data_IF_042434743279
#
_entry.id   IF_042434743279
#
_cell.length_a   1.000
_cell.length_b   1.000
_cell.length_c   1.000
_cell.angle_alpha   90.00
_cell.angle_beta   90.00
_cell.angle_gamma   90.00
#
_symmetry.space_group_name_H-M   'P 1'
#
loop_
_entity.id
_entity.type
_entity.pdbx_description
1 polymer ?
#
# COMPACT_ATOMS: atom_id res chain seq x y z
N UNK A 1 -1.12 -10.41 -23.84
CA UNK A 1 -1.04 -11.86 -22.96
C UNK A 1 -2.10 -11.29 -22.02
N UNK A 2 -3.48 -12.40 -22.08
CA UNK A 2 -4.44 -12.43 -21.19
C UNK A 2 -3.70 -13.04 -19.71
N UNK A 3 -3.39 -11.86 -18.60
CA UNK A 3 -3.47 -12.28 -17.17
C UNK A 3 -4.32 -13.11 -16.94
N UNK A 4 -4.27 -14.69 -16.23
CA UNK A 4 -5.20 -15.19 -15.67
C UNK A 4 -5.23 -14.51 -14.46
N UNK A 5 -6.41 -14.29 -13.58
CA UNK A 5 -6.69 -13.90 -12.38
C UNK A 5 -6.81 -15.68 -11.89
N UNK A 6 -5.43 -15.89 -11.33
CA UNK A 6 -5.53 -16.92 -10.20
C UNK A 6 -7.00 -16.62 -9.06
N UNK A 7 -7.61 -17.32 -8.77
CA UNK A 7 -8.77 -17.50 -8.19
C UNK A 7 -8.21 -17.42 -6.90
N UNK A 8 -7.68 -16.42 -6.20
CA UNK A 8 -7.15 -15.96 -4.84
C UNK A 8 -8.69 -16.30 -4.09
N UNK A 9 -8.50 -17.76 -3.20
CA UNK A 9 -9.36 -18.06 -1.96
C UNK A 9 -9.52 -17.19 -1.33
N UNK A 10 -11.06 -16.43 -0.68
CA UNK A 10 -11.39 -15.58 0.24
C UNK A 10 -10.37 -16.46 1.17
N UNK A 11 -9.88 -14.82 2.17
CA UNK A 11 -9.31 -15.23 3.13
C UNK A 11 -10.37 -15.82 4.71
N UNK A 12 -10.35 -16.98 5.45
CA UNK A 12 -10.99 -17.05 6.55
C UNK A 12 -10.85 -15.37 7.25
N UNK A 13 -11.69 -15.33 8.41
CA UNK A 13 -11.34 -14.16 9.53
C UNK A 13 -10.04 -14.43 10.35
N UNK A 14 -9.65 -15.82 10.75
CA UNK A 14 -8.09 -15.90 11.27
C UNK A 14 -7.15 -15.66 10.13
N UNK A 15 -7.25 -15.93 9.14
CA UNK A 15 -6.35 -15.65 8.27
C UNK A 15 -5.73 -14.30 8.35
N UNK A 16 -7.22 -13.74 7.68
CA UNK A 16 -7.02 -12.36 7.61
C UNK A 16 -6.14 -11.83 8.96
N UNK A 17 -6.43 -11.74 10.30
CA UNK A 17 -5.37 -10.92 11.11
C UNK A 17 -4.18 -12.24 11.08
N UNK A 18 -4.01 -13.48 10.73
CA UNK A 18 -2.58 -13.51 10.96
C UNK A 18 -1.91 -12.73 9.63
N UNK A 19 -2.26 -12.79 8.24
CA UNK A 19 -1.87 -11.60 7.29
C UNK A 19 -1.29 -10.60 7.61
N UNK A 20 -2.53 -9.81 8.38
CA UNK A 20 -2.78 -8.36 8.63
C UNK A 20 -1.29 -8.27 9.58
N UNK A 21 -0.77 -9.17 10.75
CA UNK A 21 0.19 -8.86 11.66
C UNK A 21 1.42 -9.49 10.90
N UNK A 22 1.79 -10.41 10.08
CA UNK A 22 2.92 -10.64 9.09
C UNK A 22 3.29 -9.79 8.27
N UNK A 23 2.22 -8.64 7.77
CA UNK A 23 2.36 -7.39 6.82
C UNK A 23 2.63 -6.68 7.24
N UNK A 24 2.05 -6.45 8.73
CA UNK A 24 2.64 -5.27 9.37
C UNK A 24 4.10 -5.22 9.93
N UNK A 25 4.67 -6.71 10.06
CA UNK A 25 6.35 -7.00 10.53
C UNK A 25 6.77 -6.55 9.36
N UNK A 26 6.35 -7.06 8.10
CA UNK A 26 7.52 -6.16 7.05
C UNK A 26 7.20 -4.49 6.65
N UNK A 27 5.91 -4.27 6.95
CA UNK A 27 6.14 -2.90 6.76
C UNK A 27 7.04 -2.31 7.89
N UNK A 28 7.28 -2.53 8.91
CA UNK A 28 8.26 -2.36 10.04
C UNK A 28 9.43 -2.34 9.89
N UNK A 29 10.18 -2.63 8.93
CA UNK A 29 11.39 -2.50 8.50
C UNK A 29 11.29 -1.03 7.89
N UNK A 30 10.19 -0.49 7.32
CA UNK A 30 10.51 1.06 6.40
C UNK A 30 8.99 1.53 7.23
N UNK A 31 8.50 1.74 8.10
CA UNK A 31 7.76 2.62 8.63
C UNK A 31 8.34 3.44 8.99
N UNK A 32 7.72 4.32 8.76
CA UNK A 32 8.45 6.16 9.51
C UNK A 32 9.39 6.76 8.65
N UNK A 33 10.35 6.06 7.48
CA UNK A 33 11.16 5.85 6.42
C UNK A 33 10.64 6.80 5.17
N UNK A 34 11.13 7.39 4.72
CA UNK A 34 11.44 8.06 3.27
C UNK A 34 12.36 6.89 2.49
N UNK A 35 11.56 5.50 1.77
CA UNK A 35 12.65 5.40 0.43
C UNK A 35 12.34 5.68 -0.50
N UNK A 36 13.66 5.78 -1.23
CA UNK A 36 13.73 6.25 -2.64
C UNK A 36 14.21 5.05 -3.68
N UNK A 37 12.62 4.61 -4.76
CA UNK A 37 12.60 4.03 -5.55
C UNK A 37 13.27 4.32 -7.15
N UNK A 38 14.19 3.72 -7.28
CA UNK A 38 14.87 3.86 -8.26
C UNK A 38 14.86 3.16 -9.96
N UNK A 39 14.20 3.10 -11.21
CA UNK A 39 13.47 2.50 -12.38
C UNK A 39 15.03 2.71 -13.16
N UNK A 40 15.64 1.98 -13.91
CA UNK A 40 16.15 2.19 -15.26
C UNK A 40 14.74 2.18 -16.19
N UNK A 41 15.11 2.93 -17.05
CA UNK A 41 14.29 3.23 -18.30
C UNK A 41 14.51 1.94 -19.35
N UNK A 42 13.34 1.46 -19.87
CA UNK A 42 14.42 -0.01 -20.71
C UNK A 42 14.55 0.68 -22.03
N UNK A 43 15.11 1.49 -22.58
CA UNK A 43 15.39 1.94 -23.79
C UNK A 43 16.37 3.36 -23.72
N UNK A 44 16.59 3.86 -23.01
CA UNK A 44 17.21 4.71 -22.45
C UNK A 44 18.53 4.58 -21.06
N UNK A 45 20.27 4.91 -21.21
CA UNK A 45 20.74 4.86 -19.88
C UNK A 45 20.16 5.88 -19.06
N UNK A 46 18.80 5.90 -18.75
CA UNK A 46 18.68 7.15 -17.96
C UNK A 46 17.69 6.57 -16.63
N UNK A 47 17.61 6.98 -15.85
CA UNK A 47 17.03 6.63 -14.50
C UNK A 47 15.86 7.49 -13.94
N UNK A 48 14.64 7.19 -13.64
CA UNK A 48 13.99 7.97 -12.82
C UNK A 48 13.67 7.43 -11.22
N UNK A 49 13.59 8.36 -10.68
CA UNK A 49 13.67 8.00 -9.13
C UNK A 49 12.42 8.62 -8.41
N UNK A 50 11.69 8.10 -7.34
CA UNK A 50 10.59 8.77 -6.83
C UNK A 50 10.93 8.78 -5.17
N UNK A 51 10.67 9.77 -4.42
CA UNK A 51 10.65 9.57 -2.64
C UNK A 51 9.04 8.90 -2.49
N UNK A 52 9.18 8.31 -1.62
CA UNK A 52 8.26 7.49 -1.17
C UNK A 52 8.12 7.63 0.80
N UNK A 53 7.43 8.51 1.17
CA UNK A 53 7.09 8.23 2.63
C UNK A 53 6.19 6.84 3.64
N UNK A 54 6.74 6.00 3.74
CA UNK A 54 5.56 4.53 4.84
C UNK A 54 5.31 5.35 6.03
N UNK A 55 3.88 6.07 6.22
CA UNK A 55 3.61 6.42 7.45
C UNK A 55 2.97 5.66 8.40
N UNK A 56 3.67 4.97 9.45
CA UNK A 56 2.64 4.13 10.18
C UNK A 56 1.15 4.06 9.98
N UNK A 57 0.49 5.70 9.99
CA UNK A 57 -0.47 5.60 10.03
C UNK A 57 -1.64 5.39 8.72
N UNK A 58 -0.52 4.93 7.01
CA UNK A 58 -1.16 4.58 6.43
C UNK A 58 -1.03 2.93 6.20
N UNK A 59 -0.36 2.42 6.95
CA UNK A 59 -0.78 0.49 6.54
C UNK A 59 -2.44 0.12 6.95
N UNK A 60 -2.90 0.87 7.79
CA UNK A 60 -4.42 0.64 7.65
C UNK A 60 -5.38 1.17 6.63
N UNK A 61 -4.90 2.09 5.76
CA UNK A 61 -5.74 2.43 4.91
C UNK A 61 -5.11 1.28 3.56
N UNK A 62 -3.81 1.11 3.48
CA UNK A 62 -3.40 0.05 2.55
C UNK A 62 -4.19 -1.03 2.69
N UNK A 63 -4.28 -1.76 3.34
CA UNK A 63 -5.35 -3.00 4.43
C UNK A 63 -6.89 -2.49 3.48
N UNK A 64 -7.14 -1.59 3.23
CA UNK A 64 -8.48 -1.10 3.37
C UNK A 64 -9.88 -1.41 4.36
N UNK A 65 -8.89 -0.97 5.48
CA UNK A 65 -9.60 -1.18 6.99
C UNK A 65 -10.13 0.60 6.76
N UNK A 66 -10.89 0.09 7.86
CA UNK A 66 -10.89 1.22 8.73
C UNK A 66 -11.65 0.42 10.30
N UNK A 67 -11.15 1.39 11.21
CA UNK A 67 -11.50 0.70 12.51
C UNK A 67 -12.19 1.72 13.65
N UNK A 68 -13.22 1.38 14.65
CA UNK A 68 -14.10 2.47 15.01
C UNK A 68 -12.92 3.03 16.39
N UNK A 69 -12.49 1.74 16.66
CA UNK A 69 -11.94 1.47 18.30
C UNK A 69 -10.60 2.43 18.19
N UNK A 70 -10.16 1.90 17.18
CA UNK A 70 -8.45 2.40 17.13
C UNK A 70 -8.37 3.37 16.14
N UNK A 71 -7.16 4.85 16.91
CA UNK A 71 -6.59 4.83 15.32
C UNK A 71 -5.67 4.42 14.53
N UNK A 72 -5.36 5.22 12.85
CA UNK A 72 -4.04 4.67 12.50
C UNK A 72 -3.71 3.89 12.72
N UNK A 73 -2.35 4.77 13.92
CA UNK A 73 -1.29 4.19 14.58
C UNK A 73 -1.64 3.02 15.31
N UNK A 74 -2.64 3.12 16.45
CA UNK A 74 -3.20 2.08 17.08
C UNK A 74 -3.33 1.10 16.45
N UNK A 75 -4.35 0.64 15.44
CA UNK A 75 -4.29 -0.32 14.43
C UNK A 75 -3.53 -1.11 13.66
N UNK A 76 -1.96 0.05 13.36
CA UNK A 76 -0.67 -0.55 13.30
C UNK A 76 0.10 -1.37 14.20
N UNK A 77 0.25 -0.42 15.32
CA UNK A 77 1.06 -1.25 17.03
C UNK A 77 0.13 -2.46 17.42
N UNK A 78 -1.59 -2.45 16.94
CA UNK A 78 -1.70 -3.66 17.70
C UNK A 78 -1.60 -4.93 16.50
N UNK A 79 -1.42 -4.50 15.31
CA UNK A 79 -1.54 -5.55 14.59
C UNK A 79 0.36 -6.41 14.64
N UNK A 80 1.33 -5.16 14.95
CA UNK A 80 2.63 -5.49 15.41
C UNK A 80 3.32 -6.41 16.60
N UNK A 81 2.22 -6.30 17.63
CA UNK A 81 2.12 -6.86 18.76
C UNK A 81 0.86 -8.11 18.83
N UNK A 82 0.42 -8.35 17.52
CA UNK A 82 -0.76 -9.37 17.61
C UNK A 82 -1.86 -9.20 18.60
N UNK A 83 -2.23 -7.93 18.87
CA UNK A 83 -3.75 -7.90 19.80
C UNK A 83 -4.66 -7.71 19.08
N UNK A 84 -4.66 -6.79 17.79
CA UNK A 84 -5.78 -6.72 16.78
C UNK A 84 -6.45 -8.21 16.49
N UNK A 85 -7.99 -7.30 16.66
CA UNK A 85 -9.37 -8.21 16.66
C UNK A 85 -10.11 -8.25 15.63
N UNK A 86 -10.99 -9.05 15.07
CA UNK A 86 -11.57 -9.24 14.16
C UNK A 86 -13.10 -7.54 13.90
N UNK A 87 -12.82 -7.30 15.47
CA UNK A 87 -13.64 -6.18 15.60
C UNK A 87 -13.49 -5.03 15.12
N UNK A 88 -12.05 -4.85 15.04
CA UNK A 88 -10.97 -3.67 14.77
C UNK A 88 -10.96 -3.75 12.94
N UNK A 89 -11.75 -4.61 12.55
CA UNK A 89 -11.40 -4.73 10.43
C UNK A 89 -12.70 -4.57 10.00
N UNK A 90 -13.14 -3.71 9.74
CA UNK A 90 -14.24 -2.80 9.05
C UNK A 90 -13.67 -2.40 8.12
N UNK A 91 -14.40 -2.99 6.81
CA UNK A 91 -14.39 -2.74 5.29
C UNK A 91 -14.34 -0.96 5.22
N UNK A 92 -13.49 -0.33 4.36
CA UNK A 92 -13.15 0.72 4.14
C UNK A 92 -14.35 1.15 3.05
N UNK A 93 -14.21 0.22 2.19
CA UNK A 93 -15.87 0.22 1.04
C UNK A 93 -17.00 -1.36 1.34
N UNK A 94 -16.39 -2.32 0.64
CA UNK A 94 -16.90 -3.44 1.47
C UNK A 94 -15.40 -4.19 1.41
N UNK A 95 -15.96 -6.04 1.69
CA UNK A 95 -15.70 -6.68 2.63
C UNK A 95 -14.93 -7.66 1.26
N UNK A 96 -15.22 -7.72 0.04
CA UNK A 96 -14.36 -8.11 -0.92
C UNK A 96 -13.06 -7.50 -1.18
N UNK A 97 -13.38 -6.00 -1.49
CA UNK A 97 -12.11 -5.61 -1.62
C UNK A 97 -11.44 -5.54 -0.28
N UNK A 98 -11.46 -5.09 0.59
CA UNK A 98 -10.44 -5.66 1.54
C UNK A 98 -10.50 -6.69 2.17
N UNK A 99 -10.66 -7.84 1.74
CA UNK A 99 -10.16 -8.96 1.63
C UNK A 99 -8.62 -9.49 0.53
N UNK A 100 -9.37 -9.08 -0.81
CA UNK A 100 -8.34 -8.80 -1.63
C UNK A 100 -7.34 -8.08 -1.36
N UNK A 101 -7.22 -6.84 -1.04
CA UNK A 101 -6.08 -6.15 -0.69
C UNK A 101 -5.24 -7.02 0.39
N UNK A 102 -5.91 -7.37 1.74
CA UNK A 102 -5.32 -8.03 2.44
C UNK A 102 -4.57 -9.66 2.41
N UNK A 103 -5.14 -10.27 1.35
CA UNK A 103 -4.56 -11.56 0.45
C UNK A 103 -3.20 -11.11 -0.37
N UNK A 104 -3.27 -9.81 -0.68
CA UNK A 104 -1.49 -9.63 -1.19
C UNK A 104 -0.66 -8.99 -0.68
N UNK A 105 -0.82 -8.33 0.46
CA UNK A 105 -0.23 -7.39 1.56
C UNK A 105 1.02 -7.85 1.18
N UNK A 106 1.41 -8.99 2.07
CA UNK A 106 2.85 -9.58 2.56
C UNK A 106 3.46 -9.72 1.20
N UNK A 107 2.98 -9.54 -0.38
CA UNK A 107 3.74 -9.90 -1.77
C UNK A 107 3.90 -8.42 -1.59
N UNK A 108 3.07 -7.47 -1.69
CA UNK A 108 3.21 -6.53 -2.11
C UNK A 108 4.90 -5.38 -1.21
N UNK A 109 4.25 -5.69 0.27
CA UNK A 109 5.12 -4.89 1.39
C UNK A 109 6.19 -5.89 1.53
N UNK A 110 6.67 -7.11 1.30
CA UNK A 110 8.18 -7.78 0.89
C UNK A 110 8.84 -7.16 -0.65
N UNK A 111 9.50 -5.43 0.04
CA UNK A 111 10.35 -4.63 -0.97
C UNK A 111 11.99 -5.50 -1.00
N UNK A 112 12.01 -6.27 -0.38
CA UNK A 112 13.87 -6.76 -0.29
C UNK A 112 13.62 -7.61 -1.06
N UNK A 113 12.80 -8.69 -1.65
CA UNK A 113 12.35 -10.36 -2.20
C UNK A 113 11.63 -10.06 -3.08
N UNK A 114 10.73 -9.00 -3.19
CA UNK A 114 10.07 -8.89 -4.39
C UNK A 114 10.13 -8.06 -5.57
N UNK A 115 10.14 -8.67 -7.29
CA UNK A 115 11.11 -8.05 -7.94
C UNK A 115 9.38 -7.17 -8.73
N UNK A 116 9.75 -5.67 -8.25
CA UNK A 116 8.60 -4.96 -7.89
C UNK A 116 9.35 -4.02 -9.55
N UNK A 117 7.88 -3.42 -10.08
CA UNK A 117 8.21 -3.24 -11.57
C UNK A 117 7.50 -1.59 -11.39
N UNK A 118 7.93 -0.43 -12.70
CA UNK A 118 7.27 0.79 -12.38
C UNK A 118 5.97 0.32 -13.32
N UNK A 119 4.58 0.83 -12.61
CA UNK A 119 3.23 0.47 -13.59
C UNK A 119 3.09 1.54 -13.94
N UNK A 120 2.32 1.86 -15.57
CA UNK A 120 2.54 3.16 -16.20
C UNK A 120 0.83 3.51 -15.66
N UNK A 121 0.83 4.75 -15.15
CA UNK A 121 -0.26 5.20 -14.39
C UNK A 121 -1.78 5.68 -14.90
N UNK A 122 -1.47 5.81 -16.37
CA UNK A 122 -2.15 5.96 -17.49
C UNK A 122 -3.13 4.58 -17.86
N UNK A 123 -2.67 3.45 -17.30
CA UNK A 123 -2.87 2.46 -17.48
C UNK A 123 -4.10 1.70 -16.40
N UNK A 124 -3.84 2.44 -14.99
CA UNK A 124 -4.66 2.30 -13.99
C UNK A 124 -6.00 2.93 -14.26
N UNK A 125 -7.05 1.80 -14.29
CA UNK A 125 -8.59 2.32 -14.25
C UNK A 125 -8.88 2.31 -13.06
N UNK A 126 -8.50 3.34 -12.26
CA UNK A 126 -9.49 3.70 -11.07
C UNK A 126 -10.05 4.86 -10.90
N UNK A 127 -11.43 4.50 -10.32
CA UNK A 127 -12.12 5.49 -10.31
C UNK A 127 -12.13 7.40 -9.70
N UNK A 128 -11.23 7.29 -9.06
CA UNK A 128 -11.00 8.43 -8.06
C UNK A 128 -9.66 8.93 -7.28
N UNK A 129 -8.43 8.53 -8.11
CA UNK A 129 -6.92 9.21 -8.00
C UNK A 129 -6.08 9.25 -9.45
N UNK A 130 -5.85 9.55 -9.11
CA UNK A 130 -4.46 10.36 -10.19
C UNK A 130 -3.01 10.09 -9.35
N UNK A 131 -2.43 8.91 -9.58
CA UNK A 131 -1.68 8.18 -9.10
C UNK A 131 0.12 9.30 -9.39
N UNK A 132 0.45 9.55 -8.73
CA UNK A 132 1.83 9.64 -9.35
C UNK A 132 2.90 9.06 -10.06
N UNK A 133 2.82 7.85 -8.93
CA UNK A 133 3.92 6.55 -9.43
C UNK A 133 2.92 5.38 -8.43
N UNK A 134 2.95 4.05 -9.55
CA UNK A 134 2.83 2.51 -9.20
C UNK A 134 3.74 1.68 -9.12
N UNK A 135 3.54 1.11 -8.41
CA UNK A 135 4.67 0.07 -8.46
C UNK A 135 3.77 -1.19 -8.21
N UNK A 136 4.33 -2.34 -8.80
CA UNK A 136 3.76 -3.74 -8.76
C UNK A 136 4.60 -4.92 -9.69
N UNK A 137 3.80 -6.11 -8.92
CA UNK A 137 4.42 -7.18 -9.24
C UNK A 137 3.41 -8.45 -10.36
N UNK A 138 3.29 -9.50 -10.32
CA UNK A 138 2.15 -10.50 -10.82
C UNK A 138 1.36 -10.59 -9.81
N UNK A 139 0.97 -10.03 -8.69
CA UNK A 139 0.17 -10.50 -7.61
C UNK A 139 -0.51 -8.75 -7.23
N UNK A 140 -0.62 -8.07 -7.22
CA UNK A 140 -0.79 -6.71 -7.43
C UNK A 140 -0.21 -5.14 -7.87
N UNK A 141 -0.64 -4.07 -7.30
CA UNK A 141 0.10 -3.20 -7.51
C UNK A 141 -0.18 -1.92 -6.32
N UNK A 142 1.14 -1.15 -6.16
CA UNK A 142 0.62 -0.27 -5.39
C UNK A 142 0.49 0.98 -5.95
N UNK A 143 -0.33 1.94 -5.62
CA UNK A 143 -0.66 3.36 -6.18
C UNK A 143 0.16 3.81 -5.12
N UNK A 144 1.08 5.44 -5.42
CA UNK A 144 1.16 6.60 -4.54
C UNK A 144 1.21 7.85 -4.72
N UNK A 145 0.25 8.42 -4.29
CA UNK A 145 -0.71 9.56 -4.30
C UNK A 145 0.61 10.70 -3.56
N UNK A 146 1.13 12.00 -4.08
CA UNK A 146 1.96 12.96 -3.85
C UNK A 146 0.83 13.40 -2.33
N UNK A 147 1.82 14.31 -1.65
CA UNK A 147 1.05 14.97 -0.56
C UNK A 147 0.69 16.03 -0.62
N UNK A 148 1.11 16.54 -2.05
CA UNK A 148 0.75 17.86 -2.40
C UNK A 148 -0.67 17.98 -3.08
N UNK A 149 -1.57 18.02 -2.11
CA UNK A 149 -2.97 17.93 -2.62
C UNK A 149 -2.75 20.01 -2.65
N UNK A 150 -2.63 20.39 -4.07
CA UNK A 150 -3.07 21.15 -4.58
C UNK A 150 -4.22 22.02 -3.75
N UNK A 151 -4.00 22.49 -2.08
CA UNK A 151 -5.01 23.72 -1.82
C UNK A 151 -4.55 24.88 -2.63
N UNK A 152 -4.77 25.60 -3.02
CA UNK A 152 -4.39 26.69 -3.49
C UNK A 152 -4.13 27.67 -3.14
N UNK A 153 -3.35 28.31 -2.27
CA UNK A 153 -2.96 28.98 -1.36
C UNK A 153 -2.15 28.11 -0.14
N UNK A 154 -0.93 27.83 -0.25
CA UNK A 154 0.29 27.75 0.79
C UNK A 154 1.36 27.07 0.45
N UNK A 155 2.67 27.13 -0.52
CA UNK A 155 3.46 26.42 -0.44
C UNK A 155 3.93 25.86 0.62
N UNK A 156 3.45 25.22 1.61
CA UNK A 156 4.43 24.60 2.73
C UNK A 156 5.39 23.79 2.06
N UNK A 157 6.46 23.88 2.37
CA UNK A 157 7.90 22.70 1.81
C UNK A 157 7.90 21.63 2.87
N UNK A 158 7.00 20.60 2.93
CA UNK A 158 7.63 19.34 3.47
C UNK A 158 7.35 18.45 2.56
N UNK A 159 8.99 18.24 2.40
CA UNK A 159 8.82 16.79 1.71
C UNK A 159 7.58 16.55 0.17
N UNK A 160 8.41 16.73 -1.09
CA UNK A 160 8.05 15.90 -1.88
C UNK A 160 7.48 14.19 -2.00
N UNK A 161 7.87 14.12 -0.98
CA UNK A 161 7.93 12.39 -1.01
C UNK A 161 6.11 11.85 -0.95
N UNK A 162 5.91 10.89 -1.88
CA UNK A 162 4.61 10.25 -2.02
C UNK A 162 4.42 9.53 -1.06
N UNK A 163 3.21 9.12 -1.21
CA UNK A 163 2.49 8.09 -0.04
C UNK A 163 1.69 6.59 -0.45
N UNK A 164 2.18 5.77 0.24
CA UNK A 164 1.25 4.80 -0.53
C UNK A 164 -0.13 4.52 -0.52
N UNK A 165 -0.87 4.86 -1.13
CA UNK A 165 -2.34 5.22 -1.32
C UNK A 165 -3.42 3.90 -0.99
N UNK A 166 -2.76 2.54 -2.20
CA UNK A 166 -3.96 1.61 -2.33
C UNK A 166 -3.40 0.61 -2.86
N UNK A 167 -3.48 -0.74 -2.54
CA UNK A 167 -2.99 -2.02 -3.22
C UNK A 167 -4.21 -2.28 -4.54
#
# INVERSE_FOLDING_TARGET
MKCKIQNTRMLTPAELLTVLCKSAALYSEYADTTLLFIFKKKKADAYDYYEVRYGKNNFMHLAGIKSETLSANEFYEACIEGTITREDCNPRRDSNTMYAKVAVMEQMLDLRNSKCYKIGTKDLVTRDNDFEMATGNASGVVGYDSRIKKKRTQIVDDSKASIPTTL
#
